data_IF_463327196208
#
_entry.id   IF_463327196208
#
_cell.length_a   1.000
_cell.length_b   1.000
_cell.length_c   1.000
_cell.angle_alpha   90.00
_cell.angle_beta   90.00
_cell.angle_gamma   90.00
#
_symmetry.space_group_name_H-M   'P 1'
#
loop_
_entity.id
_entity.type
_entity.pdbx_description
1 polymer ?
#
# COMPACT_ATOMS: atom_id res chain seq x y z
N UNK A 1 -22.16 -1.68 12.41
CA UNK A 1 -21.46 -2.56 12.22
C UNK A 1 -19.30 -2.35 12.63
N UNK A 2 -19.60 -3.43 13.61
CA UNK A 2 -17.80 -3.11 14.24
C UNK A 2 -16.97 -3.28 12.70
N UNK A 3 -15.81 -2.35 12.51
CA UNK A 3 -14.27 -2.52 11.69
C UNK A 3 -14.30 -3.92 11.94
N UNK A 4 -13.53 -4.72 10.47
CA UNK A 4 -12.48 -5.27 10.75
C UNK A 4 -11.19 -5.86 11.33
N UNK A 5 -10.75 -6.11 12.49
CA UNK A 5 -9.45 -6.18 12.29
C UNK A 5 -8.34 -6.20 11.20
N UNK A 6 -7.11 -5.82 11.60
CA UNK A 6 -5.82 -6.09 10.66
C UNK A 6 -5.65 -7.30 10.89
N UNK A 7 -4.93 -8.05 10.05
CA UNK A 7 -4.23 -9.10 10.14
C UNK A 7 -2.98 -8.50 10.57
N UNK A 8 -1.82 -9.34 11.60
CA UNK A 8 -0.48 -9.33 12.06
C UNK A 8 0.67 -8.26 10.54
N UNK A 9 0.23 -8.85 9.82
CA UNK A 9 1.17 -8.83 8.25
C UNK A 9 0.62 -7.33 8.09
N UNK A 10 -0.74 -7.10 8.03
CA UNK A 10 -1.46 -6.00 7.31
C UNK A 10 -1.22 -4.78 8.09
N UNK A 11 -1.37 -5.09 9.85
CA UNK A 11 -0.91 -4.08 10.69
C UNK A 11 0.90 -3.77 10.85
N UNK A 12 1.40 -4.48 10.91
CA UNK A 12 3.13 -4.39 10.17
C UNK A 12 3.50 -3.58 8.77
N UNK A 13 2.92 -3.71 8.10
CA UNK A 13 2.68 -2.78 6.61
C UNK A 13 2.45 -1.65 7.11
N UNK A 14 1.13 -1.54 8.10
CA UNK A 14 0.64 0.22 7.91
C UNK A 14 1.90 0.73 8.98
N UNK A 15 2.25 0.43 10.09
CA UNK A 15 3.37 0.74 10.66
C UNK A 15 4.40 1.16 9.91
N UNK A 16 4.73 -0.15 9.18
CA UNK A 16 6.45 0.11 8.18
C UNK A 16 5.44 1.49 7.51
N UNK A 17 4.61 2.02 6.48
CA UNK A 17 4.52 3.15 5.78
C UNK A 17 4.55 4.26 6.60
N UNK A 18 3.97 4.56 7.82
CA UNK A 18 4.68 5.42 8.55
C UNK A 18 5.84 5.95 8.72
N UNK A 19 6.55 4.15 9.27
CA UNK A 19 8.29 4.86 9.42
C UNK A 19 8.65 5.54 8.43
N UNK A 20 8.47 4.71 7.07
CA UNK A 20 9.24 5.40 5.86
C UNK A 20 8.45 6.81 5.11
N UNK A 21 7.45 7.49 5.73
CA UNK A 21 6.68 8.92 5.26
C UNK A 21 7.88 9.21 6.36
N UNK A 22 8.06 8.88 7.57
CA UNK A 22 8.82 9.83 8.59
C UNK A 22 9.77 9.99 8.08
N UNK A 23 10.71 8.90 7.67
CA UNK A 23 12.07 8.84 7.12
C UNK A 23 12.53 9.85 6.12
N UNK A 24 10.81 9.97 4.98
CA UNK A 24 11.39 10.73 4.07
C UNK A 24 11.09 11.97 4.32
N UNK A 25 10.68 12.53 5.24
CA UNK A 25 9.96 13.61 5.56
C UNK A 25 8.84 14.19 5.35
N UNK A 26 8.39 13.17 4.77
CA UNK A 26 6.18 13.66 3.81
C UNK A 26 5.71 14.42 4.58
N UNK A 27 4.53 15.13 4.41
CA UNK A 27 3.93 15.51 5.51
C UNK A 27 2.92 14.57 5.83
N UNK A 28 2.53 13.23 5.09
CA UNK A 28 1.33 12.29 5.65
C UNK A 28 1.60 11.00 5.50
N UNK A 29 1.28 10.05 5.28
CA UNK A 29 1.50 8.72 4.86
C UNK A 29 0.49 8.26 3.92
N UNK A 30 0.64 8.29 2.82
CA UNK A 30 0.03 8.06 1.59
C UNK A 30 0.12 6.11 0.94
N UNK A 31 -0.64 6.29 -0.06
CA UNK A 31 -0.81 5.46 -0.56
C UNK A 31 1.05 4.59 -1.18
N UNK A 32 1.65 5.32 -1.67
CA UNK A 32 3.17 5.49 -1.96
C UNK A 32 3.82 4.30 -0.84
N UNK A 33 3.38 5.14 0.36
CA UNK A 33 4.40 4.53 1.55
C UNK A 33 3.58 3.44 1.80
N UNK A 34 2.06 2.94 2.07
CA UNK A 34 2.12 1.71 2.30
C UNK A 34 2.30 0.28 1.45
N UNK A 35 3.00 0.68 -0.10
CA UNK A 35 2.76 -0.20 -0.99
C UNK A 35 4.38 -0.62 -0.68
N UNK A 36 5.32 0.52 -0.06
CA UNK A 36 6.89 0.27 0.41
C UNK A 36 6.58 -1.24 1.51
N UNK A 37 5.59 -0.53 2.46
CA UNK A 37 5.28 -1.13 3.43
C UNK A 37 4.86 -2.96 3.83
N UNK A 38 3.95 -3.08 2.27
CA UNK A 38 3.10 -4.32 1.62
C UNK A 38 4.30 -4.85 0.77
N UNK A 39 5.64 -4.10 0.39
CA UNK A 39 6.27 -5.18 -0.07
C UNK A 39 7.41 -5.78 0.84
N UNK A 40 7.79 -4.43 1.98
CA UNK A 40 8.39 -5.30 3.08
C UNK A 40 7.88 -5.94 3.98
N UNK A 41 7.19 -6.45 4.33
CA UNK A 41 6.56 -7.71 4.81
C UNK A 41 6.51 -8.76 3.80
N UNK A 42 7.09 -9.33 3.42
CA UNK A 42 7.33 -10.63 2.91
C UNK A 42 6.57 -11.76 3.01
N UNK A 43 5.75 -11.53 4.22
CA UNK A 43 5.49 -12.70 4.78
C UNK A 43 3.93 -12.77 4.84
N UNK A 44 3.37 -11.52 4.56
CA UNK A 44 2.20 -11.39 3.92
C UNK A 44 2.03 -11.94 2.20
N UNK A 45 0.47 -11.75 1.94
CA UNK A 45 0.45 -12.36 0.27
C UNK A 45 0.40 -11.02 -0.30
N UNK A 46 0.51 -10.15 -0.21
CA UNK A 46 0.88 -8.55 -0.85
C UNK A 46 1.94 -8.72 -1.31
N UNK A 47 3.18 -9.04 -0.31
CA UNK A 47 4.70 -8.90 -0.50
C UNK A 47 5.00 -10.17 -0.97
N UNK A 48 4.40 -11.28 -0.83
CA UNK A 48 5.04 -12.05 -1.61
C UNK A 48 4.41 -12.39 -3.51
N UNK A 49 3.60 -11.90 -3.56
CA UNK A 49 2.78 -11.02 -5.11
C UNK A 49 3.71 -10.19 -5.88
N UNK A 50 4.16 -9.10 -5.02
CA UNK A 50 4.86 -8.14 -5.38
C UNK A 50 6.38 -8.59 -5.76
N UNK A 51 6.96 -9.49 -4.87
CA UNK A 51 7.71 -9.70 -5.08
C UNK A 51 8.20 -11.17 -6.40
N UNK A 52 7.34 -11.90 -6.66
CA UNK A 52 6.85 -12.59 -7.48
C UNK A 52 6.92 -11.95 -9.20
N UNK A 53 6.38 -10.82 -9.07
CA UNK A 53 5.90 -9.71 -10.04
C UNK A 53 7.42 -8.88 -10.44
N UNK A 54 8.76 -9.43 -9.88
CA UNK A 54 10.13 -8.24 -9.65
C UNK A 54 9.75 -6.77 -9.76
N UNK A 55 9.11 -6.44 -8.48
CA UNK A 55 8.54 -5.12 -8.42
C UNK A 55 9.85 -5.01 -7.02
N UNK A 56 10.67 -4.24 -7.64
CA UNK A 56 11.91 -3.68 -7.30
C UNK A 56 11.83 -2.25 -6.59
N UNK A 57 12.16 -2.51 -4.89
CA UNK A 57 12.59 -1.07 -4.00
C UNK A 57 12.96 -0.28 -4.05
N UNK A 58 14.27 -0.28 -5.35
CA UNK A 58 15.23 0.71 -5.75
C UNK A 58 14.17 1.60 -7.34
N UNK A 59 13.40 0.40 -7.88
CA UNK A 59 12.70 0.81 -9.23
C UNK A 59 11.02 1.87 -8.25
N UNK A 60 10.82 1.23 -7.25
CA UNK A 60 9.73 1.86 -6.58
C UNK A 60 9.98 3.33 -6.03
N UNK A 61 11.12 3.13 -5.52
CA UNK A 61 11.98 4.92 -5.48
C UNK A 61 11.87 5.69 -6.45
N UNK A 62 12.59 5.47 -7.19
CA UNK A 62 12.78 6.57 -8.71
C UNK A 62 11.43 6.70 -8.86
N UNK A 63 10.32 6.09 -8.82
CA UNK A 63 8.98 6.01 -9.41
C UNK A 63 8.28 6.98 -8.59
N UNK A 64 8.09 6.72 -7.37
CA UNK A 64 7.84 7.90 -6.32
C UNK A 64 8.68 8.91 -6.55
N UNK A 65 10.01 9.36 -6.94
CA UNK A 65 10.52 10.66 -6.65
C UNK A 65 9.90 11.51 -7.56
N UNK A 66 9.28 10.34 -9.07
CA UNK A 66 9.00 11.27 -10.08
C UNK A 66 7.12 11.73 -9.94
N UNK A 67 6.66 11.30 -9.24
CA UNK A 67 4.91 11.17 -9.16
C UNK A 67 4.74 12.03 -7.63
N UNK A 68 5.97 12.35 -6.75
CA UNK A 68 6.03 12.77 -5.36
C UNK A 68 6.82 13.78 -5.53
N UNK A 69 6.65 14.98 -5.56
CA UNK A 69 7.29 16.46 -5.18
C UNK A 69 7.19 16.57 -3.68
N UNK A 70 8.40 16.24 -2.51
CA UNK A 70 7.62 16.88 -1.72
C UNK A 70 8.18 18.77 -1.09
N UNK A 71 7.18 19.41 -1.18
CA UNK A 71 7.55 20.84 -1.06
C UNK A 71 8.19 21.35 0.07
N UNK A 72 8.73 21.85 -0.19
CA UNK A 72 10.01 22.19 1.29
C UNK A 72 9.15 22.52 2.50
N UNK A 73 8.09 23.25 2.46
CA UNK A 73 7.20 23.49 3.70
C UNK A 73 7.24 21.85 4.11
N UNK A 74 7.44 20.97 3.57
CA UNK A 74 7.29 19.69 4.33
C UNK A 74 8.21 18.80 4.90
N UNK A 75 9.37 19.43 4.85
CA UNK A 75 10.74 19.21 5.32
C UNK A 75 10.71 19.49 6.76
N UNK A 76 10.03 19.69 7.43
CA UNK A 76 9.96 19.79 9.06
C UNK A 76 9.64 18.83 9.64
N UNK A 77 10.20 17.67 10.58
CA UNK A 77 9.59 17.06 11.48
C UNK A 77 8.68 17.10 11.90
N UNK A 78 7.41 16.21 11.79
CA UNK A 78 6.50 15.74 12.33
C UNK A 78 6.07 14.69 13.52
N UNK A 79 5.81 14.86 14.81
CA UNK A 79 5.59 14.01 15.17
C UNK A 79 4.63 12.69 15.48
N UNK A 80 3.17 13.11 14.74
CA UNK A 80 2.28 12.15 14.14
C UNK A 80 2.31 12.62 12.41
N UNK A 81 2.31 11.87 11.89
CA UNK A 81 1.84 11.35 10.59
C UNK A 81 0.49 10.91 10.22
N UNK A 82 -0.20 12.28 9.24
CA UNK A 82 -1.83 11.64 9.47
C UNK A 82 -1.57 10.73 7.81
N UNK A 83 -2.57 9.79 8.01
CA UNK A 83 -2.75 9.18 6.78
C UNK A 83 -3.26 10.44 5.86
N UNK A 84 -2.80 10.08 4.48
CA UNK A 84 -3.45 11.18 3.62
C UNK A 84 -4.95 10.63 3.23
N UNK A 85 -5.92 11.81 2.87
CA UNK A 85 -7.28 11.50 2.30
C UNK A 85 -7.78 10.09 1.59
N UNK A 86 -6.96 9.54 0.38
CA UNK A 86 -6.52 9.11 -0.45
C UNK A 86 -6.29 7.70 0.48
N UNK A 87 -5.23 7.71 1.23
CA UNK A 87 -5.12 6.44 1.72
C UNK A 87 -5.99 5.78 2.86
N UNK A 88 -6.87 7.11 3.71
CA UNK A 88 -7.86 6.74 4.25
C UNK A 88 -9.31 6.27 3.69
N UNK A 89 -9.37 6.27 1.95
CA UNK A 89 -10.66 6.29 1.72
C UNK A 89 -10.08 4.16 1.41
N UNK A 90 -8.73 4.03 1.22
CA UNK A 90 -8.17 2.72 0.47
C UNK A 90 -8.54 1.83 1.67
N UNK A 91 -8.38 2.47 2.76
CA UNK A 91 -8.17 1.52 4.40
C UNK A 91 -9.78 1.40 4.81
N UNK A 92 -10.82 2.18 4.45
CA UNK A 92 -11.99 2.25 4.53
C UNK A 92 -12.30 0.49 3.60
N UNK A 93 -12.11 1.09 1.96
CA UNK A 93 -12.83 0.37 1.34
C UNK A 93 -12.19 -1.19 1.42
N UNK A 94 -10.85 -1.17 1.47
CA UNK A 94 -10.50 -2.50 2.03
C UNK A 94 -11.03 -3.50 3.00
N UNK A 95 -11.91 -3.07 4.06
CA UNK A 95 -12.88 -3.69 5.36
C UNK A 95 -14.27 -3.97 4.00
N UNK A 96 -14.50 -3.14 2.89
CA UNK A 96 -15.36 -4.18 1.87
C UNK A 96 -14.79 -5.27 1.54
N UNK A 97 -13.68 -4.82 0.59
CA UNK A 97 -12.77 -5.96 -0.11
C UNK A 97 -12.88 -7.67 0.97
N UNK A 98 -12.16 -7.22 2.11
CA UNK A 98 -12.27 -8.27 3.29
C UNK A 98 -14.12 -8.84 3.33
N UNK A 99 -14.98 -8.24 3.41
CA UNK A 99 -16.37 -8.66 3.20
C UNK A 99 -16.60 -9.67 1.83
N UNK A 100 -16.42 -9.08 1.02
CA UNK A 100 -16.54 -9.53 -0.49
C UNK A 100 -15.78 -11.44 -0.87
N UNK A 101 -14.33 -11.09 -0.25
CA UNK A 101 -13.41 -12.50 -0.28
C UNK A 101 -13.89 -12.74 1.07
N UNK A 102 -14.78 -12.69 1.81
CA UNK A 102 -14.98 -13.82 3.27
C UNK A 102 -14.17 -13.78 4.15
N UNK A 103 -13.21 -12.77 4.57
CA UNK A 103 -11.97 -12.40 5.37
C UNK A 103 -12.45 -12.39 6.46
N UNK A 104 -12.39 -12.86 7.22
CA UNK A 104 -12.80 -12.45 8.79
C UNK A 104 -11.93 -10.96 9.19
N UNK A 105 -10.51 -10.63 8.70
CA UNK A 105 -9.87 -9.83 9.09
C UNK A 105 -9.09 -9.59 7.74
N UNK A 106 -8.35 -8.12 7.46
CA UNK A 106 -8.57 -7.23 7.02
C UNK A 106 -6.95 -7.69 6.44
N UNK A 107 -6.09 -8.58 5.40
CA UNK A 107 -5.07 -8.60 4.93
C UNK A 107 -4.20 -7.96 4.19
N UNK A 108 -3.34 -7.72 3.96
CA UNK A 108 -2.13 -7.67 3.05
C UNK A 108 -2.51 -7.52 1.89
N UNK A 109 -3.46 -8.63 1.14
CA UNK A 109 -4.07 -9.00 -0.23
C UNK A 109 -5.20 -8.33 -0.21
N UNK A 110 -5.86 -7.73 0.65
CA UNK A 110 -7.27 -6.79 1.03
C UNK A 110 -6.75 -5.14 0.54
N UNK A 111 -5.71 -4.97 0.92
CA UNK A 111 -5.05 -3.74 0.69
C UNK A 111 -4.45 -3.34 -0.36
N UNK A 112 -3.30 -4.62 -0.89
CA UNK A 112 -2.95 -4.34 -2.08
C UNK A 112 -4.31 -4.14 -2.95
N UNK A 113 -5.42 -5.39 -3.41
CA UNK A 113 -6.55 -5.34 -4.37
C UNK A 113 -7.51 -4.15 -4.20
N UNK A 114 -7.04 -3.24 -3.08
CA UNK A 114 -8.15 -2.13 -2.85
C UNK A 114 -7.35 -1.01 -3.89
N UNK A 115 -6.06 -1.12 -3.83
CA UNK A 115 -5.01 0.02 -4.27
C UNK A 115 -5.25 0.20 -5.52
N UNK A 116 -5.22 -1.57 -6.25
CA UNK A 116 -5.16 -1.41 -7.47
C UNK A 116 -6.33 -1.81 -8.61
N UNK A 117 -7.29 -1.25 -8.07
CA UNK A 117 -8.87 -0.93 -7.94
C UNK A 117 -8.99 -0.13 -8.31
N UNK A 118 -7.95 1.05 -7.79
CA UNK A 118 -7.64 2.57 -7.86
C UNK A 118 -7.01 2.92 -8.61
N UNK A 119 -7.13 3.29 -9.67
CA UNK A 119 -6.08 3.61 -10.62
C UNK A 119 -5.78 5.01 -10.21
N UNK A 120 -6.54 5.81 -9.90
CA UNK A 120 -5.83 7.22 -9.21
C UNK A 120 -4.67 7.14 -8.10
N UNK A 121 -4.87 6.29 -7.31
CA UNK A 121 -3.38 6.26 -6.52
C UNK A 121 -2.15 6.60 -6.83
N UNK A 122 -1.41 7.09 -5.75
CA UNK A 122 0.22 6.99 -6.08
C UNK A 122 0.55 5.59 -6.56
N UNK A 123 0.31 4.52 -5.45
CA UNK A 123 0.65 3.16 -5.95
C UNK A 123 0.35 2.49 -6.70
N UNK A 124 -0.83 2.68 -7.02
CA UNK A 124 -1.29 2.15 -8.73
C UNK A 124 -0.24 2.50 -9.55
N UNK A 125 -0.23 3.93 -10.16
CA UNK A 125 0.72 5.01 -11.01
C UNK A 125 2.32 4.07 -10.71
N UNK A 126 2.62 4.10 -9.42
CA UNK A 126 3.71 3.68 -9.18
C UNK A 126 4.09 2.48 -10.00
N UNK A 127 3.25 1.29 -9.61
CA UNK A 127 3.21 -0.06 -10.52
C UNK A 127 3.16 0.21 -11.90
N UNK A 128 2.20 0.98 -12.63
CA UNK A 128 2.69 1.48 -13.86
C UNK A 128 3.54 1.72 -14.66
N UNK A 129 3.87 2.71 -13.57
CA UNK A 129 5.73 3.30 -13.92
C UNK A 129 6.26 2.59 -14.43
N UNK A 130 6.40 1.57 -13.57
CA UNK A 130 7.78 0.03 -13.41
C UNK A 130 6.91 -1.17 -14.60
N UNK A 131 5.89 -0.99 -15.71
CA UNK A 131 5.20 -1.45 -16.05
C UNK A 131 4.69 -3.00 -15.29
N UNK A 132 4.08 -3.06 -14.47
CA UNK A 132 3.67 -3.61 -13.47
C UNK A 132 2.62 -4.33 -14.29
N UNK A 133 2.24 -5.41 -14.75
CA UNK A 133 0.59 -5.60 -15.02
C UNK A 133 0.27 -5.85 -13.90
N UNK A 134 -1.20 -4.90 -13.89
CA UNK A 134 -2.19 -4.43 -12.76
C UNK A 134 -3.33 -5.72 -12.69
N UNK A 135 -3.30 -6.21 -13.74
CA UNK A 135 -4.48 -7.36 -14.07
C UNK A 135 -4.24 -8.25 -13.30
N UNK A 136 -2.77 -8.96 -13.65
CA UNK A 136 -1.81 -10.29 -13.20
C UNK A 136 -1.47 -9.93 -11.64
N UNK A 137 -1.14 -8.97 -11.36
CA UNK A 137 -1.38 -8.99 -9.77
C UNK A 137 -2.76 -9.22 -8.95
N UNK A 138 -3.25 -8.35 -9.40
CA UNK A 138 -4.72 -8.64 -8.79
C UNK A 138 -5.57 -10.22 -8.79
N UNK A 139 -5.36 -10.93 -10.14
CA UNK A 139 -5.29 -12.15 -9.95
C UNK A 139 -4.49 -13.10 -9.01
N UNK A 140 -3.86 -12.83 -9.15
CA UNK A 140 -2.47 -13.47 -8.27
C UNK A 140 -2.55 -13.02 -6.82
N UNK A 141 -3.04 -12.31 -6.79
CA UNK A 141 -3.59 -11.85 -5.02
C UNK A 141 -4.75 -12.57 -4.40
N UNK A 142 -5.90 -12.54 -5.35
CA UNK A 142 -6.83 -12.96 -5.03
C UNK A 142 -7.10 -14.57 -5.19
N UNK A 143 -6.28 -15.12 -6.59
CA UNK A 143 -5.85 -16.35 -6.11
C UNK A 143 -5.43 -17.27 -4.96
N UNK A 144 -4.24 -16.34 -4.11
CA UNK A 144 -3.37 -16.72 -2.62
C UNK A 144 -4.56 -16.81 -2.04
N UNK A 145 -5.73 -15.94 -1.82
CA UNK A 145 -6.34 -15.60 -0.58
C UNK A 145 -7.54 -16.71 -1.44
N UNK A 146 -7.29 -17.75 -1.95
CA UNK A 146 -8.40 -18.68 -1.55
C UNK A 146 -7.94 -19.66 -0.92
#
# INVERSE_FOLDING_TARGET
MAEKQYTRQAQEALNMARKIAAELKHPYVGTEHLLFGLKRVFTGVAGQVLDKNKVDEEQMEKAMDILVSAPEAAKKERKHLEYSPRLRYILEESQNEAVQLASEKVGTEHLLLTMLKDGDCVATRMLMTLNVNIQKLDRKSTRLNS
#
